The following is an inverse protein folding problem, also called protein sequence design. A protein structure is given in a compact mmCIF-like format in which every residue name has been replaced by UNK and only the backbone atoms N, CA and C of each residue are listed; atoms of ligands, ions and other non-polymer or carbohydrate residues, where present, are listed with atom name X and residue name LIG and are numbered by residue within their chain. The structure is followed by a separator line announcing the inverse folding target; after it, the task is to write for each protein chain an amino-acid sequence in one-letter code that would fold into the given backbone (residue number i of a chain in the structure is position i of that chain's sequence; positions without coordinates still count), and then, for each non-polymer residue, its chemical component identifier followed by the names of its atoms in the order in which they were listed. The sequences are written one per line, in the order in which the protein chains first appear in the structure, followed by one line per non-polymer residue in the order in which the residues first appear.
data_IF_748816875832
#
_entry.id   IF_748816875832
#
_cell.length_a   1.000
_cell.length_b   1.000
_cell.length_c   1.000
_cell.angle_alpha   90.00
_cell.angle_beta   90.00
_cell.angle_gamma   90.00
#
_symmetry.space_group_name_H-M   'P 1'
#
loop_
_entity.id
_entity.type
_entity.pdbx_description
1 polymer ?
#
# COMPACT_ATOMS: atom_id res chain seq x y z
N UNK A 1 -62.57 4.73 -41.24
CA UNK A 1 -62.14 5.64 -41.57
C UNK A 1 -61.73 6.59 -40.76
N UNK A 2 -60.64 6.68 -40.17
CA UNK A 2 -60.16 7.87 -39.55
C UNK A 2 -60.71 7.69 -38.35
N UNK A 3 -59.84 8.09 -37.05
CA UNK A 3 -58.63 8.83 -37.22
C UNK A 3 -58.17 9.35 -36.25
N UNK A 4 -56.90 9.68 -35.81
CA UNK A 4 -55.51 9.94 -34.74
C UNK A 4 -56.20 10.91 -33.87
N UNK A 5 -55.59 10.80 -32.55
CA UNK A 5 -55.00 11.24 -31.65
C UNK A 5 -55.21 12.91 -30.95
N UNK A 6 -54.73 12.55 -29.20
CA UNK A 6 -54.34 13.70 -28.75
C UNK A 6 -53.83 12.68 -27.51
N UNK A 7 -52.60 13.53 -27.12
CA UNK A 7 -52.11 13.87 -25.99
C UNK A 7 -52.56 14.73 -25.26
N UNK A 8 -52.43 15.40 -23.86
CA UNK A 8 -52.30 16.17 -23.00
C UNK A 8 -51.67 16.05 -21.90
N UNK A 9 -51.13 16.83 -21.93
CA UNK A 9 -49.80 17.32 -20.92
C UNK A 9 -50.65 17.93 -19.21
N UNK A 10 -49.90 17.91 -18.36
CA UNK A 10 -49.68 18.78 -16.88
C UNK A 10 -50.71 18.18 -15.96
N UNK A 11 -50.01 18.36 -14.79
CA UNK A 11 -49.23 19.04 -14.10
C UNK A 11 -49.10 19.18 -12.50
N UNK A 12 -47.83 19.33 -12.00
CA UNK A 12 -47.98 20.14 -10.72
C UNK A 12 -48.91 20.35 -9.74
N UNK A 13 -48.64 19.26 -8.56
CA UNK A 13 -49.15 19.89 -7.67
C UNK A 13 -48.43 19.46 -6.53
N UNK A 14 -48.28 20.96 -5.76
CA UNK A 14 -47.18 21.04 -4.46
C UNK A 14 -48.18 19.80 -3.19
N UNK A 15 -47.32 19.93 -1.79
CA UNK A 15 -47.48 20.87 -0.75
C UNK A 15 -48.68 20.37 -0.10
N UNK A 16 -48.91 19.65 1.09
CA UNK A 16 -49.26 20.05 2.31
C UNK A 16 -49.16 19.40 3.34
N UNK A 17 -48.27 19.56 4.49
CA UNK A 17 -47.98 19.45 6.31
C UNK A 17 -49.36 19.65 6.53
N UNK A 18 -49.86 18.85 7.40
CA UNK A 18 -49.84 19.67 9.24
C UNK A 18 -50.86 18.64 9.92
N UNK A 19 -50.33 17.67 11.15
CA UNK A 19 -50.78 17.69 12.59
C UNK A 19 -51.95 17.17 12.82
N UNK A 20 -51.64 16.39 13.98
CA UNK A 20 -52.53 16.61 15.13
C UNK A 20 -53.25 15.19 15.59
N UNK A 21 -52.51 14.30 16.68
CA UNK A 21 -53.39 13.27 17.30
C UNK A 21 -53.40 12.60 17.86
N UNK A 22 -52.63 13.25 18.99
CA UNK A 22 -52.56 11.86 20.30
C UNK A 22 -53.70 11.14 20.82
N UNK A 23 -53.82 10.19 21.06
CA UNK A 23 -55.11 9.02 22.21
C UNK A 23 -54.11 7.68 22.82
N UNK A 24 -54.07 8.15 23.78
CA UNK A 24 -53.75 6.75 25.05
C UNK A 24 -55.34 6.09 25.11
N UNK A 25 -54.96 4.55 24.93
CA UNK A 25 -55.95 3.83 25.56
C UNK A 25 -55.14 2.58 25.99
N UNK A 26 -55.42 2.40 27.27
CA UNK A 26 -54.82 0.92 27.76
C UNK A 26 -55.71 0.25 27.70
N UNK A 27 -55.31 -1.48 27.74
CA UNK A 27 -55.59 -2.73 28.02
C UNK A 27 -55.07 -4.09 27.49
N UNK A 28 -54.58 -4.75 28.42
CA UNK A 28 -54.08 -6.11 27.33
C UNK A 28 -54.91 -7.14 28.37
N UNK A 29 -54.41 -8.24 28.44
CA UNK A 29 -53.29 -9.26 28.45
C UNK A 29 -53.57 -9.96 27.36
N UNK A 30 -52.87 -10.99 26.67
CA UNK A 30 -52.96 -12.44 25.35
C UNK A 30 -51.26 -13.17 25.58
N UNK A 31 -51.55 -13.63 26.74
CA UNK A 31 -49.72 -14.33 26.58
C UNK A 31 -49.78 -15.56 25.83
N UNK A 32 -49.10 -15.28 24.71
CA UNK A 32 -48.28 -16.37 23.83
C UNK A 32 -47.07 -16.70 24.24
N UNK A 33 -46.56 -17.51 25.11
CA UNK A 33 -45.40 -17.95 25.35
C UNK A 33 -44.94 -18.97 24.02
N UNK A 34 -43.97 -18.32 23.30
CA UNK A 34 -42.88 -18.80 22.32
C UNK A 34 -41.64 -18.98 22.46
N UNK A 35 -41.20 -20.61 22.75
CA UNK A 35 -40.32 -21.03 23.52
C UNK A 35 -39.18 -21.00 22.65
N UNK A 36 -38.19 -19.81 22.51
CA UNK A 36 -36.79 -19.62 22.48
C UNK A 36 -36.10 -20.50 22.75
N UNK A 37 -35.25 -21.64 22.19
CA UNK A 37 -34.10 -21.93 22.67
C UNK A 37 -32.75 -21.92 22.55
N UNK A 38 -32.17 -21.14 24.03
CA UNK A 38 -30.72 -20.73 23.97
C UNK A 38 -30.01 -21.40 24.03
N UNK A 39 -28.61 -21.35 22.97
CA UNK A 39 -27.65 -22.73 22.84
C UNK A 39 -26.86 -23.28 23.73
N UNK A 40 -27.06 -24.43 23.21
CA UNK A 40 -25.99 -25.64 23.98
C UNK A 40 -24.55 -25.48 23.49
N UNK A 41 -24.03 -25.11 24.33
CA UNK A 41 -22.28 -24.85 24.64
C UNK A 41 -21.88 -26.34 24.76
N UNK A 42 -21.93 -27.17 24.00
CA UNK A 42 -20.67 -27.87 23.78
C UNK A 42 -19.18 -27.98 23.44
N UNK A 43 -18.56 -28.41 24.55
CA UNK A 43 -17.21 -27.90 24.86
C UNK A 43 -16.20 -28.74 23.67
N UNK A 44 -15.63 -28.14 23.08
CA UNK A 44 -14.09 -28.41 22.30
C UNK A 44 -13.00 -27.57 22.58
N UNK A 45 -12.77 -27.27 23.45
CA UNK A 45 -11.42 -25.83 24.01
C UNK A 45 -10.47 -27.36 24.82
N UNK A 46 -9.60 -27.63 23.55
CA UNK A 46 -8.59 -27.94 24.00
C UNK A 46 -7.69 -28.87 23.10
N UNK A 47 -7.33 -28.20 22.05
CA UNK A 47 -6.72 -28.64 20.61
C UNK A 47 -6.24 -27.65 19.63
N UNK A 48 -5.79 -26.39 19.93
CA UNK A 48 -5.03 -25.56 19.28
C UNK A 48 -3.67 -24.86 20.29
N UNK A 49 -3.07 -24.96 21.31
CA UNK A 49 -1.88 -24.66 21.64
C UNK A 49 -0.86 -25.89 22.31
N UNK A 50 -1.00 -26.77 20.83
CA UNK A 50 0.41 -27.11 21.04
C UNK A 50 1.33 -26.77 19.88
N UNK A 51 1.02 -25.93 18.97
CA UNK A 51 1.69 -25.73 17.39
C UNK A 51 1.96 -24.52 16.99
N UNK A 52 1.73 -24.04 17.88
CA UNK A 52 2.23 -21.88 17.91
C UNK A 52 3.99 -21.83 18.77
N UNK A 53 4.73 -23.26 19.43
CA UNK A 53 5.50 -23.18 20.15
C UNK A 53 6.91 -23.81 19.14
N UNK A 54 6.81 -24.19 17.99
CA UNK A 54 8.02 -24.67 17.30
C UNK A 54 8.59 -23.70 16.04
N UNK A 55 7.95 -22.76 15.87
CA UNK A 55 8.53 -21.79 14.98
C UNK A 55 9.33 -20.60 15.56
N UNK A 56 9.85 -20.69 16.58
CA UNK A 56 10.66 -19.17 16.98
C UNK A 56 11.81 -19.25 17.57
N UNK A 57 12.33 -21.12 16.96
CA UNK A 57 13.74 -21.31 17.28
C UNK A 57 15.06 -21.22 16.20
N UNK A 58 14.77 -20.57 15.31
CA UNK A 58 16.00 -20.88 13.77
C UNK A 58 16.48 -19.34 13.58
N UNK A 59 16.55 -18.50 14.39
CA UNK A 59 17.12 -17.51 13.42
C UNK A 59 17.56 -16.16 14.62
N UNK A 60 18.19 -17.40 15.73
CA UNK A 60 20.12 -16.72 16.89
C UNK A 60 21.11 -17.67 16.20
N UNK A 61 21.44 -17.52 15.38
CA UNK A 61 22.66 -17.84 15.01
C UNK A 61 23.37 -17.02 14.37
N UNK A 62 23.87 -16.07 14.05
CA UNK A 62 25.39 -15.92 13.40
C UNK A 62 25.90 -14.38 14.12
N UNK A 63 26.63 -14.77 14.67
CA UNK A 63 27.90 -13.66 15.29
C UNK A 63 28.92 -12.77 14.41
N UNK A 64 29.15 -11.82 15.28
CA UNK A 64 29.52 -10.74 14.43
C UNK A 64 31.22 -10.67 13.74
N UNK A 65 31.51 -9.76 12.86
CA UNK A 65 32.76 -9.25 12.61
C UNK A 65 33.26 -9.86 11.73
N UNK A 66 33.42 -9.34 10.50
CA UNK A 66 34.14 -9.20 8.95
C UNK A 66 34.88 -7.72 9.16
N UNK A 67 35.90 -7.08 9.51
CA UNK A 67 36.59 -6.28 9.57
C UNK A 67 37.71 -6.49 7.63
N UNK A 68 37.54 -5.88 6.93
CA UNK A 68 38.54 -5.55 5.64
C UNK A 68 39.88 -5.15 6.27
N UNK A 69 40.61 -6.27 6.41
CA UNK A 69 42.18 -5.56 6.62
C UNK A 69 42.46 -5.42 5.84
N UNK A 70 43.21 -4.24 4.94
CA UNK A 70 43.84 -4.30 3.65
C UNK A 70 45.24 -3.65 3.98
N UNK A 71 46.11 -5.27 3.47
CA UNK A 71 47.42 -4.82 3.60
C UNK A 71 47.91 -4.32 2.96
N UNK A 72 49.07 -3.26 3.09
CA UNK A 72 50.12 -2.78 2.67
C UNK A 72 50.95 -3.62 1.75
N UNK A 73 50.88 -3.43 0.71
CA UNK A 73 52.12 -4.41 -0.13
C UNK A 73 53.51 -4.42 0.04
N UNK A 74 54.55 -5.44 0.27
CA UNK A 74 55.64 -5.45 0.64
C UNK A 74 56.50 -4.34 -0.48
N UNK A 75 57.44 -4.05 -0.23
CA UNK A 75 59.26 -3.21 -0.45
C UNK A 75 59.56 -4.29 -0.97
N UNK A 76 59.92 -4.43 -2.39
CA UNK A 76 61.46 -5.19 -2.72
C UNK A 76 62.46 -4.36 -3.63
N UNK A 77 63.64 -4.69 -2.57
CA UNK A 77 64.78 -4.49 -2.91
C UNK A 77 65.45 -4.81 -4.26
N UNK A 78 66.16 -3.84 -5.03
CA UNK A 78 67.48 -4.41 -5.64
C UNK A 78 68.19 -2.66 -6.13
N UNK A 79 69.41 -2.30 -5.10
CA UNK A 79 70.58 -2.89 -5.46
C UNK A 79 71.14 -2.80 -7.15
N UNK A 80 72.02 -1.52 -7.37
CA UNK A 80 72.67 -1.72 -8.12
C UNK A 80 74.07 -0.50 -7.78
N UNK A 81 75.09 -1.55 -7.38
CA UNK A 81 76.44 -0.66 -7.23
C UNK A 81 76.76 0.26 -8.33
N UNK A 82 77.29 0.92 -7.86
CA UNK A 82 78.37 1.96 -9.01
C UNK A 82 79.02 3.12 -8.81
N UNK A 83 80.52 2.66 -8.35
CA UNK A 83 81.33 3.32 -8.36
C UNK A 83 81.44 4.98 -7.62
N UNK A 84 82.38 4.72 -6.29
CA UNK A 84 82.20 6.37 -5.55
C UNK A 84 83.86 6.85 -5.81
N UNK A 85 84.15 7.50 -7.14
CA UNK A 85 85.57 7.78 -7.45
C UNK A 85 85.00 8.74 -9.09
N UNK A 86 84.54 9.83 -8.60
CA UNK A 86 84.55 10.90 -9.14
C UNK A 86 84.64 12.47 -8.60
N UNK A 87 85.73 12.88 -8.56
CA UNK A 87 86.04 13.98 -7.58
C UNK A 87 85.81 15.34 -8.95
N UNK A 88 85.22 16.71 -7.57
CA UNK A 88 85.48 18.23 -7.80
C UNK A 88 85.23 18.83 -9.45
N UNK A 89 84.36 19.85 -8.96
CA UNK A 89 84.36 21.26 -9.32
C UNK A 89 83.72 21.52 -10.67
N UNK A 90 82.48 22.06 -10.11
CA UNK A 90 81.98 23.36 -11.19
C UNK A 90 80.83 23.60 -10.41
N UNK A 91 80.98 25.23 -10.25
CA UNK A 91 79.95 25.85 -9.99
C UNK A 91 79.19 26.55 -11.65
N UNK A 92 77.73 26.31 -11.22
CA UNK A 92 77.07 26.65 -12.33
C UNK A 92 76.24 27.54 -11.33
N UNK A 93 75.90 28.85 -11.66
CA UNK A 93 74.60 29.45 -11.61
C UNK A 93 73.36 29.56 -12.49
N UNK A 94 72.37 29.04 -12.03
CA UNK A 94 71.21 29.34 -12.84
C UNK A 94 70.38 28.14 -12.92
N UNK A 95 69.39 27.54 -12.22
CA UNK A 95 68.34 27.01 -12.66
C UNK A 95 67.22 27.60 -11.06
N UNK A 96 66.32 28.35 -11.96
CA UNK A 96 65.83 29.18 -11.21
C UNK A 96 64.59 28.22 -10.74
N UNK A 97 64.97 28.45 -8.74
CA UNK A 97 63.75 28.03 -8.15
C UNK A 97 62.46 27.98 -8.18
N UNK A 98 61.69 27.71 -8.93
CA UNK A 98 60.49 28.06 -9.47
C UNK A 98 59.60 27.74 -7.85
N UNK A 99 59.80 29.08 -7.53
CA UNK A 99 59.15 29.84 -6.14
C UNK A 99 57.87 29.10 -6.41
N UNK A 100 57.36 27.78 -5.09
CA UNK A 100 56.05 27.69 -5.23
C UNK A 100 55.64 29.27 -4.44
N UNK A 101 54.78 29.29 -5.27
CA UNK A 101 53.58 30.41 -5.14
C UNK A 101 53.02 30.06 -4.04
N UNK A 102 53.33 30.53 -2.54
CA UNK A 102 52.17 29.71 -1.58
C UNK A 102 50.90 30.65 -2.35
N UNK A 103 50.18 29.41 -2.43
CA UNK A 103 48.42 29.80 -2.81
C UNK A 103 47.96 30.71 -2.14
N UNK A 104 47.45 31.94 -2.65
CA UNK A 104 46.61 33.13 -1.52
C UNK A 104 45.36 32.45 -0.98
N UNK A 105 45.21 32.03 0.20
CA UNK A 105 43.75 31.58 0.47
C UNK A 105 42.95 32.53 0.80
N UNK A 106 42.00 32.66 -0.53
CA UNK A 106 40.93 33.51 -0.59
C UNK A 106 39.68 33.35 0.45
N UNK A 107 40.01 34.18 1.46
CA UNK A 107 38.51 34.48 2.18
C UNK A 107 37.51 34.05 1.47
N UNK A 108 35.82 33.21 1.83
CA UNK A 108 34.66 32.88 1.85
C UNK A 108 34.05 34.23 2.00
N UNK A 109 33.65 34.99 0.83
CA UNK A 109 32.46 36.06 0.73
C UNK A 109 31.52 36.09 1.35
N UNK A 110 30.62 36.89 1.64
CA UNK A 110 29.30 36.82 2.30
C UNK A 110 28.61 36.22 1.21
N UNK A 111 28.62 36.77 -0.13
CA UNK A 111 27.66 36.06 -1.66
C UNK A 111 27.72 34.37 -1.37
N UNK A 112 28.76 34.30 -1.34
CA UNK A 112 29.53 32.78 -1.38
C UNK A 112 28.55 31.96 -0.18
N UNK A 113 28.69 32.46 0.84
CA UNK A 113 27.96 31.68 1.91
C UNK A 113 26.09 31.69 1.95
N UNK A 114 26.35 32.73 1.32
CA UNK A 114 24.27 33.34 0.75
C UNK A 114 23.93 32.53 -0.14
N UNK A 115 25.06 32.10 -1.33
CA UNK A 115 24.76 31.26 -2.59
C UNK A 115 24.99 29.85 -1.93
N UNK A 116 25.59 29.52 -1.21
CA UNK A 116 25.47 27.90 -0.64
C UNK A 116 24.34 27.69 0.37
N UNK A 117 24.21 28.48 1.08
CA UNK A 117 23.02 28.19 1.72
C UNK A 117 21.66 28.54 1.16
N UNK A 118 21.50 28.71 -0.25
CA UNK A 118 20.56 28.86 -1.03
C UNK A 118 19.86 27.59 -1.31
N UNK A 119 21.46 27.40 -1.90
CA UNK A 119 21.30 26.05 -2.73
C UNK A 119 20.76 24.90 -1.96
N UNK A 120 21.68 24.89 -1.09
CA UNK A 120 21.42 23.76 0.09
C UNK A 120 19.77 24.25 0.78
N UNK A 121 19.16 24.89 1.14
CA UNK A 121 18.03 24.89 1.59
C UNK A 121 16.99 24.43 0.30
N UNK A 122 17.27 25.02 -0.89
CA UNK A 122 16.25 24.63 -2.07
C UNK A 122 16.26 22.77 -2.06
N UNK A 123 17.81 22.68 -2.04
CA UNK A 123 18.06 21.07 -1.72
C UNK A 123 17.19 19.88 -0.49
N UNK A 124 17.44 20.79 0.46
CA UNK A 124 16.98 20.08 1.50
C UNK A 124 15.00 20.37 1.81
N UNK A 125 14.75 21.60 1.22
CA UNK A 125 13.31 21.75 0.84
C UNK A 125 12.64 20.78 0.06
N UNK A 126 13.81 20.36 -1.32
CA UNK A 126 13.13 19.28 -2.33
C UNK A 126 13.25 17.81 -1.89
N UNK A 127 14.25 17.67 -1.07
CA UNK A 127 14.26 16.65 0.23
C UNK A 127 13.12 16.17 0.94
N UNK A 128 12.86 17.38 1.58
CA UNK A 128 11.76 17.41 2.38
C UNK A 128 10.33 16.99 2.00
N UNK A 129 10.31 17.52 1.03
CA UNK A 129 8.78 16.87 0.06
C UNK A 129 8.88 15.85 -0.30
N UNK A 130 9.78 15.24 -0.90
CA UNK A 130 9.97 13.76 -1.90
C UNK A 130 9.35 12.41 -0.03
N UNK A 131 10.17 13.08 1.18
CA UNK A 131 9.81 12.57 2.16
C UNK A 131 8.44 12.20 2.30
N UNK A 132 7.64 13.22 2.04
CA UNK A 132 6.67 13.61 2.62
C UNK A 132 5.52 13.07 1.75
N UNK A 133 5.54 13.00 0.60
CA UNK A 133 4.72 12.03 -0.55
C UNK A 133 4.88 10.38 -0.30
N UNK A 134 6.40 10.18 -0.03
CA UNK A 134 6.60 8.47 0.17
C UNK A 134 5.62 8.14 1.55
N UNK A 135 5.50 8.95 2.12
CA UNK A 135 4.87 8.24 3.47
C UNK A 135 3.00 8.39 2.80
N UNK A 136 2.49 9.47 2.16
CA UNK A 136 1.30 9.25 1.73
C UNK A 136 1.14 7.56 0.88
N UNK A 137 2.22 7.95 0.23
CA UNK A 137 2.03 6.13 -0.97
C UNK A 137 1.48 5.21 0.33
N UNK A 138 2.62 4.85 1.24
CA UNK A 138 2.59 3.58 1.77
C UNK A 138 0.84 3.43 1.88
N UNK A 139 0.37 4.38 2.83
CA UNK A 139 -1.00 3.68 3.24
C UNK A 139 -1.80 3.47 1.87
N UNK A 140 -1.52 4.63 1.29
CA UNK A 140 -2.73 4.30 -0.73
C UNK A 140 -2.40 2.86 -0.83
N UNK A 141 -1.17 1.98 -0.66
CA UNK A 141 -0.70 0.97 -1.36
C UNK A 141 -1.17 0.03 -0.09
N UNK A 142 -1.57 0.24 1.45
CA UNK A 142 -2.21 -1.10 2.26
C UNK A 142 -3.52 -0.81 2.03
N UNK A 143 -4.04 0.53 1.85
CA UNK A 143 -5.77 0.21 1.82
C UNK A 143 -6.16 -0.55 0.31
N UNK A 144 -5.29 -0.28 -0.84
CA UNK A 144 -5.22 -1.30 -2.05
C UNK A 144 -5.09 -2.72 -2.12
N UNK A 145 -4.05 -2.46 -1.57
CA UNK A 145 -3.90 -4.39 -0.85
C UNK A 145 -4.58 -4.86 -0.04
N UNK A 146 -5.65 -4.43 1.15
CA UNK A 146 -6.57 -5.04 2.05
C UNK A 146 -7.74 -5.03 1.21
N UNK A 147 -8.02 -3.80 0.10
CA UNK A 147 -9.35 -3.71 -0.88
C UNK A 147 -9.42 -5.33 -1.61
N UNK A 148 -8.13 -5.38 -2.12
CA UNK A 148 -7.93 -6.05 -3.29
C UNK A 148 -8.13 -8.15 -2.20
N UNK A 149 -7.55 -8.09 -1.01
CA UNK A 149 -8.17 -9.32 -0.37
C UNK A 149 -9.42 -9.47 0.31
N UNK A 150 -9.73 -8.15 0.12
CA UNK A 150 -11.58 -8.15 0.60
C UNK A 150 -12.25 -8.81 -0.44
N UNK A 151 -11.48 -8.63 -2.55
CA UNK A 151 -11.92 -9.21 -3.45
C UNK A 151 -12.02 -10.53 -3.12
N UNK A 152 -10.46 -10.85 -3.00
CA UNK A 152 -10.34 -11.84 -3.13
C UNK A 152 -10.90 -13.33 -2.15
N UNK A 153 -11.30 -12.90 -0.84
CA UNK A 153 -12.18 -13.44 0.06
C UNK A 153 -13.38 -13.99 -0.24
N UNK A 154 -14.38 -12.23 -1.06
CA UNK A 154 -15.30 -12.60 -2.02
C UNK A 154 -15.56 -13.95 -2.76
N UNK A 155 -14.44 -13.54 -3.72
CA UNK A 155 -14.66 -14.81 -5.02
C UNK A 155 -14.06 -15.86 -4.26
N UNK A 156 -13.31 -16.09 -3.42
CA UNK A 156 -12.94 -17.29 -2.65
C UNK A 156 -14.34 -18.76 -2.10
N UNK A 157 -15.26 -17.01 -1.28
CA UNK A 157 -16.82 -17.46 -0.91
C UNK A 157 -17.56 -17.86 -1.77
N UNK A 158 -17.74 -17.11 -2.74
CA UNK A 158 -18.31 -17.43 -4.09
C UNK A 158 -17.96 -19.22 -4.57
N UNK A 159 -16.74 -19.39 -4.75
CA UNK A 159 -16.14 -20.90 -4.98
C UNK A 159 -16.29 -22.01 -4.17
N UNK A 160 -16.90 -21.56 -2.97
CA UNK A 160 -17.44 -22.51 -2.51
C UNK A 160 -18.08 -22.63 -2.16
N UNK A 161 -19.25 -21.87 -2.84
CA UNK A 161 -20.98 -22.02 -2.78
C UNK A 161 -21.45 -22.93 -3.61
N UNK A 162 -22.39 -23.96 -3.19
CA UNK A 162 -22.83 -25.27 -3.81
C UNK A 162 -23.77 -25.06 -4.74
N UNK A 163 -24.18 -23.47 -5.19
CA UNK A 163 -24.78 -23.28 -6.40
C UNK A 163 -24.23 -22.05 -7.21
N UNK A 164 -24.41 -22.79 -8.59
CA UNK A 164 -23.56 -21.75 -9.21
C UNK A 164 -24.32 -20.31 -9.03
N UNK A 165 -23.44 -18.86 -9.39
CA UNK A 165 -23.58 -17.80 -8.76
C UNK A 165 -24.61 -17.38 -9.66
N UNK A 166 -26.21 -16.48 -9.42
CA UNK A 166 -27.20 -16.10 -10.43
C UNK A 166 -26.24 -14.94 -10.93
N UNK A 167 -27.08 -14.49 -12.18
CA UNK A 167 -26.27 -13.11 -12.80
C UNK A 167 -26.97 -11.96 -12.53
N UNK A 168 -26.32 -10.93 -12.41
CA UNK A 168 -26.90 -9.97 -12.31
C UNK A 168 -25.84 -9.17 -11.27
N UNK A 169 -26.32 -7.90 -10.80
CA UNK A 169 -25.44 -7.30 -9.61
C UNK A 169 -25.71 -7.30 -8.16
N UNK A 170 -25.19 -7.57 -7.32
CA UNK A 170 -24.78 -7.64 -5.94
C UNK A 170 -24.28 -6.94 -5.61
N UNK A 171 -24.24 -6.02 -4.28
CA UNK A 171 -23.73 -5.30 -3.39
C UNK A 171 -23.53 -5.39 -2.49
N UNK A 172 -22.72 -5.15 -1.32
CA UNK A 172 -21.85 -5.56 -0.08
C UNK A 172 -21.05 -4.79 0.31
N UNK A 173 -21.55 -4.34 1.84
CA UNK A 173 -20.41 -3.59 2.64
C UNK A 173 -19.36 -4.08 3.45
N UNK A 174 -18.17 -4.67 3.48
CA UNK A 174 -17.20 -5.29 3.80
C UNK A 174 -16.31 -4.79 4.88
N UNK A 175 -16.16 -5.27 5.80
CA UNK A 175 -15.02 -4.28 6.90
C UNK A 175 -13.65 -5.65 6.93
N UNK A 176 -12.45 -4.96 6.50
CA UNK A 176 -11.45 -5.60 6.66
C UNK A 176 -10.24 -4.80 7.29
N UNK A 177 -9.44 -5.36 8.41
CA UNK A 177 -8.14 -4.73 8.82
C UNK A 177 -8.13 -3.21 9.09
N UNK A 178 -9.87 -3.04 9.85
CA UNK A 178 -10.25 -1.96 10.56
C UNK A 178 -10.76 -0.55 9.21
N UNK A 179 -10.35 -0.92 7.69
CA UNK A 179 -11.06 -0.75 6.66
C UNK A 179 -12.61 -1.11 6.00
N UNK A 180 -13.18 -0.35 6.30
CA UNK A 180 -14.63 -0.39 5.17
C UNK A 180 -14.64 -0.09 3.72
N UNK A 181 -15.57 -1.14 2.93
CA UNK A 181 -15.14 -1.15 1.71
C UNK A 181 -16.77 -1.80 1.16
N UNK A 182 -17.38 -1.04 0.08
CA UNK A 182 -18.12 -1.54 -0.67
C UNK A 182 -17.81 -2.42 -2.04
N UNK A 183 -18.48 -3.73 -1.94
CA UNK A 183 -18.10 -4.63 -2.92
C UNK A 183 -19.21 -4.70 -3.58
N UNK A 184 -18.90 -4.83 -4.84
CA UNK A 184 -19.75 -4.95 -5.89
C UNK A 184 -19.44 -5.85 -6.87
N UNK A 185 -20.32 -6.92 -6.95
CA UNK A 185 -20.47 -8.28 -7.57
C UNK A 185 -21.76 -7.83 -9.06
N UNK A 186 -20.43 -8.27 -10.26
CA UNK A 186 -21.18 -8.43 -11.43
C UNK A 186 -21.14 -10.11 -12.22
N UNK A 187 -22.14 -10.26 -11.73
CA UNK A 187 -22.45 -11.70 -12.89
C UNK A 187 -23.11 -12.07 -14.24
N UNK A 188 -22.07 -12.06 -15.19
CA UNK A 188 -22.70 -12.19 -16.65
C UNK A 188 -22.31 -13.25 -17.50
N UNK A 189 -23.27 -14.10 -18.21
CA UNK A 189 -22.69 -15.66 -19.06
C UNK A 189 -21.49 -14.69 -19.86
N UNK A 190 -21.28 -15.75 -20.37
CA UNK A 190 -20.33 -16.05 -21.78
C UNK A 190 -20.67 -16.87 -22.60
N UNK A 191 -20.08 -16.93 -24.06
CA UNK A 191 -20.34 -17.75 -24.87
C UNK A 191 -20.36 -19.41 -24.74
N UNK A 192 -19.69 -19.88 -23.76
CA UNK A 192 -20.36 -21.13 -23.09
C UNK A 192 -21.29 -21.25 -22.29
N UNK A 193 -22.23 -21.22 -22.06
CA UNK A 193 -23.72 -21.82 -21.02
C UNK A 193 -23.46 -22.23 -19.78
N UNK A 194 -21.87 -22.90 -19.66
CA UNK A 194 -22.04 -23.46 -18.40
C UNK A 194 -20.60 -22.41 -17.54
N UNK A 195 -20.34 -21.37 -18.11
CA UNK A 195 -19.22 -20.84 -17.89
C UNK A 195 -19.86 -19.16 -17.27
N UNK A 196 -19.79 -19.00 -16.15
CA UNK A 196 -20.16 -17.54 -15.87
C UNK A 196 -18.73 -16.55 -15.80
N UNK A 197 -18.98 -15.33 -16.08
CA UNK A 197 -17.75 -13.91 -15.96
C UNK A 197 -18.56 -13.41 -14.58
N UNK A 198 -17.22 -13.22 -13.63
CA UNK A 198 -18.03 -12.82 -12.26
C UNK A 198 -16.83 -11.51 -11.77
N UNK A 199 -17.40 -10.24 -11.98
CA UNK A 199 -16.40 -8.86 -11.76
C UNK A 199 -16.64 -8.97 -10.31
N UNK A 200 -15.57 -8.43 -9.82
CA UNK A 200 -15.73 -8.13 -8.14
C UNK A 200 -14.83 -6.33 -8.29
N UNK A 201 -15.67 -5.66 -7.76
CA UNK A 201 -15.00 -4.03 -7.67
C UNK A 201 -15.19 -3.74 -6.39
N UNK A 202 -14.07 -3.41 -5.89
CA UNK A 202 -14.22 -2.83 -4.44
C UNK A 202 -13.49 -1.41 -4.19
N UNK A 203 -14.49 -0.59 -3.81
CA UNK A 203 -14.88 0.74 -3.34
C UNK A 203 -14.14 1.33 -2.10
N UNK A 204 -13.71 2.14 -2.03
CA UNK A 204 -13.29 2.54 -1.06
C UNK A 204 -14.31 3.54 0.21
N UNK A 205 -14.29 3.97 1.29
CA UNK A 205 -15.60 4.64 1.94
C UNK A 205 -15.98 6.37 0.89
N UNK A 206 -15.16 6.31 0.63
CA UNK A 206 -14.46 7.87 -0.36
C UNK A 206 -15.53 7.04 -2.17
N UNK A 207 -15.79 6.71 -2.08
CA UNK A 207 -16.09 5.71 -3.09
C UNK A 207 -15.57 5.51 -4.54
N UNK A 208 -13.76 5.78 -3.99
CA UNK A 208 -12.59 5.82 -4.99
C UNK A 208 -12.73 4.27 -5.31
N UNK A 209 -12.47 3.94 -6.21
CA UNK A 209 -12.29 2.38 -6.83
C UNK A 209 -10.85 1.90 -6.59
N UNK A 210 -10.39 0.88 -5.60
CA UNK A 210 -9.64 0.50 -5.44
C UNK A 210 -8.75 -0.93 -6.30
N UNK A 211 -9.60 -1.71 -5.87
CA UNK A 211 -9.30 -2.52 -6.68
C UNK A 211 -10.51 -3.09 -7.56
N UNK A 212 -10.24 -4.51 -8.71
CA UNK A 212 -11.10 -4.98 -9.65
C UNK A 212 -10.35 -6.33 -9.94
N UNK A 213 -11.40 -7.28 -9.47
CA UNK A 213 -10.66 -8.68 -9.88
C UNK A 213 -11.71 -9.39 -10.48
N UNK A 214 -11.44 -10.35 -11.56
CA UNK A 214 -12.46 -10.69 -12.73
C UNK A 214 -12.05 -12.66 -12.19
N UNK A 215 -12.73 -13.56 -12.45
CA UNK A 215 -13.11 -14.51 -12.20
C UNK A 215 -14.03 -15.25 -13.14
N UNK A 216 -13.69 -16.61 -13.52
CA UNK A 216 -14.12 -17.58 -14.33
C UNK A 216 -15.03 -18.70 -13.47
N UNK A 217 -16.40 -18.75 -13.53
CA UNK A 217 -16.90 -20.25 -12.76
C UNK A 217 -17.48 -21.36 -13.57
N UNK A 218 -17.34 -22.30 -13.53
CA UNK A 218 -17.83 -23.13 -14.16
C UNK A 218 -19.64 -23.89 -13.61
N UNK A 219 -20.35 -24.45 -14.02
CA UNK A 219 -21.79 -25.23 -13.64
C UNK A 219 -21.03 -26.01 -12.52
N UNK A 220 -21.50 -25.99 -11.50
CA UNK A 220 -20.94 -27.66 -10.59
C UNK A 220 -21.70 -28.64 -10.74
N UNK A 221 -21.18 -29.72 -11.27
CA UNK A 221 -21.91 -30.98 -11.86
C UNK A 221 -22.70 -31.66 -10.56
#
# INVERSE_FOLDING_TARGET
MAGRGRLSLLSTREGALAAGGHRFAAGGPGAERGDHPAPTHGGTTGRYEREGARAADLHRQRRPDQRVRIDPRPSRRAMAAGDPRQLRGQSAPGAGGAAVNPSRQRGLTLLEVLVALSIFALAAGALLKIVGEHGRHAGQLELRYFAQLAAQNHLANLHLQPNWPATGKRTRKVALAGYRFTLTEQVEGTDNPDIRRVTTRTTGDDGRLLSELQAFMGATP
#
